data_IF_324711887369
#
_entry.id   IF_324711887369
#
_cell.length_a   1.000
_cell.length_b   1.000
_cell.length_c   1.000
_cell.angle_alpha   90.00
_cell.angle_beta   90.00
_cell.angle_gamma   90.00
#
_symmetry.space_group_name_H-M   'P 1'
#
loop_
_entity.id
_entity.type
_entity.pdbx_description
1 polymer ?
#
# COMPACT_ATOMS: atom_id res chain seq x y z
N UNK A 1 15.29 -59.36 -0.98
CA UNK A 1 14.35 -58.36 -0.74
C UNK A 1 14.04 -57.70 0.31
N UNK A 2 14.13 -56.43 0.21
CA UNK A 2 14.31 -55.30 1.51
C UNK A 2 13.51 -54.15 1.01
N UNK A 3 12.96 -53.97 0.86
CA UNK A 3 11.84 -52.68 0.31
C UNK A 3 12.00 -51.75 1.32
N UNK A 4 13.17 -50.64 1.09
CA UNK A 4 13.49 -49.33 1.99
C UNK A 4 12.41 -48.34 1.69
N UNK A 5 11.19 -48.56 2.13
CA UNK A 5 10.48 -47.18 2.64
C UNK A 5 10.98 -45.90 3.07
N UNK A 6 11.81 -44.82 2.10
CA UNK A 6 11.89 -43.95 2.17
C UNK A 6 10.84 -42.94 2.45
N UNK A 7 9.97 -42.52 3.56
CA UNK A 7 9.33 -41.51 4.13
C UNK A 7 10.12 -40.69 3.59
N UNK A 8 10.41 -39.45 2.69
CA UNK A 8 10.87 -38.14 2.85
C UNK A 8 9.81 -37.09 3.36
N UNK A 9 10.23 -37.16 5.06
CA UNK A 9 9.19 -36.20 5.63
C UNK A 9 10.76 -35.25 5.55
N UNK A 10 9.98 -34.12 3.81
CA UNK A 10 10.21 -32.80 4.03
C UNK A 10 9.86 -32.02 5.08
N UNK A 11 10.84 -31.71 6.17
CA UNK A 11 10.91 -30.60 7.11
C UNK A 11 11.11 -29.48 6.43
N UNK A 12 10.51 -28.83 5.52
CA UNK A 12 10.53 -27.41 5.38
C UNK A 12 11.01 -26.71 7.00
N UNK A 13 12.05 -26.17 6.95
CA UNK A 13 12.37 -25.23 8.13
C UNK A 13 11.30 -24.53 8.09
N UNK A 14 10.66 -24.51 9.37
CA UNK A 14 9.97 -23.82 10.56
C UNK A 14 11.40 -22.91 10.87
N UNK A 15 11.58 -22.03 9.95
CA UNK A 15 12.23 -20.41 10.64
C UNK A 15 11.18 -20.09 11.62
N UNK A 16 11.95 -20.29 12.63
CA UNK A 16 10.34 -19.91 13.62
C UNK A 16 10.37 -18.09 13.80
N UNK A 17 9.74 -17.47 12.41
CA UNK A 17 8.96 -16.32 12.45
C UNK A 17 8.21 -16.61 13.77
N UNK A 18 8.35 -15.92 14.93
CA UNK A 18 7.24 -15.31 15.75
C UNK A 18 6.01 -14.77 14.57
N UNK A 19 4.96 -15.33 14.78
CA UNK A 19 3.55 -15.08 13.95
C UNK A 19 3.65 -13.04 14.20
N UNK A 20 3.88 -12.23 13.23
CA UNK A 20 4.40 -10.87 13.27
C UNK A 20 2.32 -10.80 13.75
N UNK A 21 2.53 -10.66 15.01
CA UNK A 21 1.07 -10.22 15.34
C UNK A 21 0.66 -8.89 14.47
N UNK A 22 0.08 -8.81 13.34
CA UNK A 22 -0.20 -7.83 12.10
C UNK A 22 -1.02 -6.79 13.41
N UNK A 23 -0.19 -5.70 13.61
CA UNK A 23 -1.22 -4.57 13.84
C UNK A 23 -2.41 -3.79 13.22
N UNK A 24 -3.24 -4.20 13.84
CA UNK A 24 -4.46 -3.80 13.19
C UNK A 24 -4.24 -2.25 12.15
N UNK A 25 -4.93 -2.67 11.31
CA UNK A 25 -4.75 -0.96 10.56
C UNK A 25 -4.92 -0.06 10.80
N UNK A 26 -6.08 0.16 11.80
CA UNK A 26 -6.39 1.16 12.56
C UNK A 26 -5.70 1.76 13.54
N UNK A 27 -5.15 0.82 14.04
CA UNK A 27 -3.57 1.05 15.32
C UNK A 27 -2.38 1.54 14.16
N UNK A 28 -2.10 1.32 13.50
CA UNK A 28 -1.22 1.49 12.72
C UNK A 28 -1.10 2.79 11.96
N UNK A 29 -2.50 3.08 11.41
CA UNK A 29 -3.10 4.55 11.05
C UNK A 29 -2.56 5.15 12.28
N UNK A 30 -3.08 5.29 13.26
CA UNK A 30 -3.65 5.57 14.22
C UNK A 30 -1.91 6.30 14.69
N UNK A 31 -1.03 5.53 15.15
CA UNK A 31 0.17 5.86 14.97
C UNK A 31 0.96 6.53 14.23
N UNK A 32 0.71 6.15 12.57
CA UNK A 32 1.53 6.89 11.39
C UNK A 32 1.16 8.40 11.42
N UNK A 33 0.13 8.48 11.54
CA UNK A 33 -0.64 9.98 12.01
C UNK A 33 -0.46 11.11 12.92
N UNK A 34 -0.11 10.28 14.28
CA UNK A 34 -0.22 10.99 15.36
C UNK A 34 0.77 12.26 15.33
N UNK A 35 1.54 12.90 14.15
CA UNK A 35 1.92 14.45 14.12
C UNK A 35 2.31 14.58 12.68
N UNK A 36 2.56 15.82 12.32
CA UNK A 36 2.36 15.97 10.70
C UNK A 36 4.26 15.20 9.90
N UNK A 37 4.97 14.62 11.05
CA UNK A 37 6.09 13.92 10.28
C UNK A 37 5.45 12.62 9.88
N UNK A 38 4.67 12.01 10.80
CA UNK A 38 4.29 10.95 10.08
C UNK A 38 2.80 11.14 9.15
N UNK A 39 2.31 11.89 9.27
CA UNK A 39 1.29 12.36 7.86
C UNK A 39 1.94 12.48 6.65
N UNK A 40 3.01 13.30 6.86
CA UNK A 40 4.29 13.45 5.66
C UNK A 40 4.43 12.06 5.23
N UNK A 41 5.09 11.25 5.69
CA UNK A 41 5.91 9.91 5.91
C UNK A 41 4.52 9.19 4.83
N UNK A 42 3.34 9.60 5.83
CA UNK A 42 2.00 8.74 4.48
C UNK A 42 2.06 9.37 3.29
N UNK A 43 1.82 11.11 3.55
CA UNK A 43 1.79 11.18 2.35
C UNK A 43 2.77 10.85 0.99
N UNK A 44 3.62 10.70 1.38
CA UNK A 44 5.19 9.59 0.67
C UNK A 44 4.13 8.48 0.04
N UNK A 45 3.97 7.39 1.09
CA UNK A 45 3.57 6.44 0.56
C UNK A 45 2.42 5.99 -0.40
N UNK A 46 1.13 7.38 -0.03
CA UNK A 46 0.14 6.95 -1.01
C UNK A 46 0.39 7.51 -2.79
N UNK A 47 1.79 8.02 -2.11
CA UNK A 47 2.29 8.82 -3.81
C UNK A 47 2.93 7.66 -4.46
N UNK A 48 3.73 6.71 -3.39
CA UNK A 48 4.29 5.81 -4.29
C UNK A 48 3.30 4.80 -4.58
N UNK A 49 2.17 4.30 -4.16
CA UNK A 49 0.83 3.49 -4.76
C UNK A 49 0.30 3.86 -5.75
N UNK A 50 0.16 4.85 -5.97
CA UNK A 50 -0.73 6.19 -7.44
C UNK A 50 0.47 5.85 -8.57
N UNK A 51 1.80 5.56 -8.18
CA UNK A 51 2.58 5.66 -9.16
C UNK A 51 3.20 4.24 -9.77
N UNK A 52 2.91 3.46 -8.27
CA UNK A 52 2.74 1.94 -8.51
C UNK A 52 1.25 1.37 -9.77
N UNK A 53 0.23 2.03 -9.23
CA UNK A 53 -0.70 1.79 -10.32
C UNK A 53 -0.70 2.26 -11.87
N UNK A 54 0.10 3.46 -11.87
CA UNK A 54 0.29 3.86 -13.19
C UNK A 54 1.63 2.92 -14.08
N UNK A 55 2.29 2.46 -13.06
CA UNK A 55 3.13 1.67 -13.77
C UNK A 55 2.85 0.37 -14.44
N UNK A 56 1.69 -0.28 -13.06
CA UNK A 56 1.05 -1.58 -13.71
C UNK A 56 0.47 -1.14 -15.30
N UNK A 57 -0.56 -0.07 -15.20
CA UNK A 57 -0.91 0.60 -16.91
C UNK A 57 -0.01 0.16 -17.74
N UNK A 58 1.16 0.97 -17.41
CA UNK A 58 2.03 0.91 -18.84
C UNK A 58 2.81 -0.24 -18.72
N UNK A 59 2.73 -1.30 -17.98
CA UNK A 59 2.89 -2.54 -18.05
C UNK A 59 2.12 -3.54 -18.73
N UNK A 60 1.02 -3.13 -18.79
CA UNK A 60 0.34 -3.83 -19.88
C UNK A 60 0.01 -3.43 -21.00
N UNK A 61 -0.04 -2.15 -20.94
CA UNK A 61 -0.16 -1.92 -22.60
C UNK A 61 1.37 -1.93 -23.43
N UNK A 62 2.46 -2.60 -22.75
CA UNK A 62 4.09 -3.10 -23.47
C UNK A 62 3.50 -4.67 -23.91
N UNK A 63 2.39 -4.88 -23.24
CA UNK A 63 2.18 -6.48 -23.66
C UNK A 63 2.04 -6.52 -25.06
N UNK A 64 2.41 -7.93 -26.00
CA UNK A 64 2.40 -7.70 -27.59
C UNK A 64 0.77 -8.10 -27.63
N UNK A 65 0.17 -8.92 -26.63
CA UNK A 65 -1.42 -9.28 -26.88
C UNK A 65 -2.29 -8.02 -26.70
N UNK A 66 -2.92 -7.78 -27.77
CA UNK A 66 -3.90 -7.14 -28.17
C UNK A 66 -4.89 -7.21 -27.29
N UNK A 67 -5.27 -7.73 -26.71
CA UNK A 67 -6.78 -8.30 -25.68
C UNK A 67 -5.95 -8.07 -24.18
N UNK A 68 -4.85 -7.80 -23.76
CA UNK A 68 -4.26 -7.85 -22.63
C UNK A 68 -4.76 -6.61 -21.64
N UNK A 69 -4.88 -5.22 -22.36
CA UNK A 69 -5.45 -4.15 -21.17
C UNK A 69 -7.24 -4.44 -21.56
N UNK A 70 -7.66 -4.77 -22.58
CA UNK A 70 -9.37 -5.01 -22.24
C UNK A 70 -9.62 -6.08 -21.68
N UNK A 71 -8.76 -7.36 -21.00
CA UNK A 71 -8.67 -8.65 -20.43
C UNK A 71 -8.36 -7.98 -18.96
N UNK A 72 -7.89 -6.65 -18.53
CA UNK A 72 -7.79 -6.62 -17.51
C UNK A 72 -8.44 -5.27 -17.00
N UNK A 73 -8.99 -4.59 -17.85
CA UNK A 73 -9.92 -3.32 -17.64
C UNK A 73 -10.44 -2.58 -16.28
N UNK A 74 -10.70 -4.05 -15.69
CA UNK A 74 -11.06 -4.15 -14.42
C UNK A 74 -9.95 -3.32 -13.18
N UNK A 75 -8.98 -4.21 -13.34
CA UNK A 75 -7.91 -4.27 -12.61
C UNK A 75 -7.13 -2.64 -12.66
N UNK A 76 -7.03 -2.45 -14.61
CA UNK A 76 -6.75 -0.78 -14.51
C UNK A 76 -8.05 0.06 -13.83
N UNK A 77 -8.84 0.08 -14.00
CA UNK A 77 -10.03 1.08 -13.49
C UNK A 77 -9.74 1.74 -11.63
N UNK A 78 -8.98 0.58 -11.34
CA UNK A 78 -8.42 0.88 -9.69
C UNK A 78 -7.41 2.06 -9.97
N UNK A 79 -6.86 1.76 -10.62
CA UNK A 79 -5.81 3.00 -10.70
C UNK A 79 -6.48 4.47 -10.90
N UNK A 80 -7.82 4.76 -11.46
CA UNK A 80 -8.37 6.18 -11.53
C UNK A 80 -9.09 6.45 -10.15
N UNK A 81 -9.10 4.97 -9.19
CA UNK A 81 -9.63 5.45 -7.79
C UNK A 81 -8.84 5.47 -7.36
N UNK A 82 -7.53 5.01 -7.06
CA UNK A 82 -6.14 5.09 -6.22
C UNK A 82 -5.39 6.61 -6.80
N UNK A 83 -5.54 7.59 -8.02
CA UNK A 83 -5.08 8.48 -8.08
C UNK A 83 -6.15 9.46 -7.70
N UNK A 84 -7.42 9.65 -7.42
CA UNK A 84 -8.43 10.52 -7.23
C UNK A 84 -8.48 10.55 -5.25
N UNK A 85 -7.83 8.96 -4.70
CA UNK A 85 -7.80 8.73 -3.38
C UNK A 85 -6.45 9.70 -3.16
N UNK A 86 -5.62 9.53 -3.46
CA UNK A 86 -4.18 10.00 -3.22
C UNK A 86 -4.63 11.46 -3.32
N UNK A 87 -4.74 12.35 -4.78
CA UNK A 87 -5.05 13.82 -4.35
C UNK A 87 -6.15 14.40 -3.70
N UNK A 88 -6.87 13.42 -2.93
CA UNK A 88 -7.70 13.69 -2.06
C UNK A 88 -6.92 13.57 -0.25
N UNK A 89 -5.81 13.17 0.27
CA UNK A 89 -5.41 12.91 0.77
C UNK A 89 -4.46 14.05 1.02
N UNK A 90 -3.51 14.35 -0.13
CA UNK A 90 -2.27 15.43 -0.17
C UNK A 90 -3.31 16.51 -0.25
N UNK A 91 -4.68 16.79 -0.61
CA UNK A 91 -5.48 17.88 -0.31
C UNK A 91 -5.92 17.76 1.18
N UNK A 92 -6.21 16.99 1.70
CA UNK A 92 -6.47 17.00 3.16
C UNK A 92 -5.58 17.27 3.86
N UNK A 93 -4.00 16.64 3.89
CA UNK A 93 -2.58 17.02 4.34
C UNK A 93 -2.50 18.30 4.40
N UNK A 94 -2.23 19.10 3.20
CA UNK A 94 -2.12 20.52 2.72
C UNK A 94 -3.09 21.56 3.01
N UNK A 95 -4.53 21.35 2.89
CA UNK A 95 -5.27 22.38 3.38
C UNK A 95 -6.26 22.02 4.24
N UNK A 96 -7.01 20.94 4.74
CA UNK A 96 -7.15 21.00 5.99
C UNK A 96 -6.84 20.67 7.07
N UNK A 97 -5.52 20.21 7.17
CA UNK A 97 -4.87 19.44 8.11
C UNK A 97 -3.39 21.02 8.16
N UNK A 98 -3.56 21.89 7.36
CA UNK A 98 -2.27 23.15 7.52
C UNK A 98 -0.96 22.54 7.25
N UNK A 99 -0.62 21.06 6.71
CA UNK A 99 0.50 20.73 6.92
C UNK A 99 1.77 20.53 6.06
N UNK A 100 1.90 22.07 5.65
CA UNK A 100 2.27 23.15 4.61
C UNK A 100 4.06 22.90 5.40
N UNK A 101 4.72 21.98 4.67
CA UNK A 101 6.45 21.64 5.29
C UNK A 101 7.04 22.46 4.95
N UNK A 102 6.65 23.34 4.15
CA UNK A 102 7.81 24.31 3.50
C UNK A 102 7.21 25.60 3.62
N UNK A 103 7.00 25.63 5.06
CA UNK A 103 6.68 27.06 6.04
C UNK A 103 7.78 27.23 6.86
N UNK A 104 8.10 28.43 6.94
CA UNK A 104 9.52 29.25 7.90
C UNK A 104 9.43 28.45 9.03
N UNK A 105 7.61 28.09 10.06
CA UNK A 105 7.65 28.11 11.01
C UNK A 105 7.34 26.35 11.04
N UNK A 106 7.41 25.66 10.16
CA UNK A 106 6.36 24.40 10.35
C UNK A 106 7.26 23.58 11.08
N UNK A 107 6.30 23.16 12.58
CA UNK A 107 6.99 21.97 13.46
C UNK A 107 6.12 20.55 12.75
N UNK A 108 6.86 19.70 12.27
CA UNK A 108 6.37 18.34 12.20
C UNK A 108 6.24 17.69 13.70
N UNK A 109 6.68 17.62 14.73
CA UNK A 109 6.30 17.12 15.94
C UNK A 109 4.82 18.04 16.08
N UNK A 110 4.25 18.67 15.26
CA UNK A 110 2.52 19.53 16.12
C UNK A 110 1.76 18.31 15.78
N UNK A 111 0.62 18.08 16.86
CA UNK A 111 -0.14 16.99 16.80
C UNK A 111 -1.63 17.42 15.94
N UNK A 112 -1.85 16.94 14.66
CA UNK A 112 -3.03 17.68 14.03
C UNK A 112 -4.54 17.58 15.07
N UNK A 113 -5.44 18.25 13.94
CA UNK A 113 -6.55 18.48 14.66
C UNK A 113 -7.43 17.49 14.89
N UNK A 114 -8.28 17.08 15.62
CA UNK A 114 -9.37 15.85 15.63
C UNK A 114 -9.52 16.01 14.50
N UNK A 115 -10.43 17.28 13.72
CA UNK A 115 -10.75 17.06 12.34
C UNK A 115 -10.59 16.64 11.46
N UNK A 116 -8.73 17.19 11.06
CA UNK A 116 -8.04 16.90 10.29
C UNK A 116 -7.97 15.30 10.31
N UNK A 117 -7.41 14.39 11.20
CA UNK A 117 -7.35 13.37 11.59
C UNK A 117 -8.43 12.91 10.93
N UNK A 118 -9.50 13.04 11.36
CA UNK A 118 -10.98 12.25 11.21
C UNK A 118 -10.71 12.09 9.73
N UNK A 119 -11.05 12.76 9.11
CA UNK A 119 -11.12 13.04 7.10
C UNK A 119 -9.53 12.70 6.62
N UNK A 120 -8.46 12.79 7.17
CA UNK A 120 -7.46 12.08 6.82
C UNK A 120 -7.76 10.53 6.81
N UNK A 121 -7.62 9.54 7.64
CA UNK A 121 -8.31 8.28 8.37
C UNK A 121 -9.08 8.38 7.03
N UNK A 122 -10.24 8.93 7.12
CA UNK A 122 -11.61 8.27 6.15
C UNK A 122 -10.89 7.98 4.97
N UNK A 123 -9.96 8.49 3.98
CA UNK A 123 -9.72 8.86 2.91
C UNK A 123 -8.39 7.55 2.77
N UNK A 124 -7.73 7.54 4.11
CA UNK A 124 -6.57 6.28 3.92
C UNK A 124 -7.62 5.20 4.31
N UNK A 125 -8.15 5.02 5.07
CA UNK A 125 -9.29 3.72 5.01
C UNK A 125 -9.62 3.60 3.70
N UNK A 126 -10.22 4.29 2.81
CA UNK A 126 -10.61 3.93 1.60
C UNK A 126 -9.68 3.70 0.55
N UNK A 127 -8.23 4.00 0.64
CA UNK A 127 -7.02 3.59 0.03
C UNK A 127 -6.63 1.80 0.45
N UNK A 128 -6.97 1.96 1.79
CA UNK A 128 -6.53 0.21 2.42
C UNK A 128 -7.49 -0.60 1.38
N UNK A 129 -8.89 -0.27 1.38
CA UNK A 129 -9.96 -0.73 0.55
C UNK A 129 -9.53 -1.38 -0.83
N UNK A 130 -9.53 -0.20 -1.23
CA UNK A 130 -9.16 -0.33 -2.67
C UNK A 130 -7.86 -1.13 -3.03
N UNK A 131 -7.28 -1.40 -2.55
CA UNK A 131 -5.42 -2.07 -2.36
C UNK A 131 -5.81 -3.19 -2.53
N UNK A 132 -6.92 -3.53 -1.11
CA UNK A 132 -6.99 -4.76 -0.78
C UNK A 132 -8.07 -5.55 -1.67
N UNK A 133 -8.53 -5.29 -2.25
CA UNK A 133 -9.86 -5.38 -3.45
C UNK A 133 -8.91 -5.79 -4.96
N UNK A 134 -8.09 -4.70 -5.43
CA UNK A 134 -7.06 -4.86 -6.35
C UNK A 134 -6.28 -6.30 -6.25
N UNK A 135 -5.78 -6.50 -5.03
CA UNK A 135 -4.81 -7.60 -4.34
C UNK A 135 -5.71 -9.05 -5.29
N UNK A 136 -7.16 -8.67 -4.84
CA UNK A 136 -7.96 -9.88 -4.51
C UNK A 136 -8.24 -10.26 -6.07
N UNK A 137 -8.29 -9.35 -6.79
CA UNK A 137 -8.63 -9.34 -8.03
C UNK A 137 -7.76 -9.33 -9.04
N UNK A 138 -6.80 -9.54 -9.08
CA UNK A 138 -5.16 -9.91 -9.48
C UNK A 138 -5.21 -11.48 -8.75
N UNK A 139 -4.98 -11.62 -7.76
CA UNK A 139 -5.28 -13.10 -7.58
C UNK A 139 -6.03 -14.28 -8.19
N UNK A 140 -7.53 -13.28 -8.65
CA UNK A 140 -8.32 -14.79 -9.08
C UNK A 140 -8.17 -14.48 -10.16
N UNK A 141 -7.67 -13.71 -11.15
CA UNK A 141 -7.15 -13.31 -12.41
C UNK A 141 -6.99 -15.01 -13.00
N UNK A 142 -6.55 -15.48 -12.77
CA UNK A 142 -6.34 -16.87 -13.45
C UNK A 142 -5.04 -17.21 -14.33
N UNK A 143 -5.13 -17.89 -15.29
CA UNK A 143 -4.09 -18.25 -16.22
C UNK A 143 -4.02 -16.94 -17.21
N UNK A 144 -2.80 -15.66 -17.18
CA UNK A 144 -2.88 -14.85 -17.91
C UNK A 144 -1.54 -15.46 -18.98
N UNK A 145 -1.08 -14.23 -19.84
CA UNK A 145 0.14 -14.51 -20.91
C UNK A 145 1.20 -13.72 -19.66
N UNK A 146 2.25 -14.34 -19.88
CA UNK A 146 3.70 -14.00 -19.23
C UNK A 146 3.53 -12.69 -18.98
N UNK A 147 3.50 -11.51 -19.61
CA UNK A 147 3.80 -10.02 -19.52
C UNK A 147 2.81 -9.80 -18.50
N UNK A 148 1.88 -10.03 -18.72
CA UNK A 148 0.18 -9.57 -17.56
C UNK A 148 0.27 -9.92 -16.49
N UNK A 149 0.64 -11.39 -16.24
CA UNK A 149 1.40 -11.47 -15.10
C UNK A 149 2.47 -11.51 -14.24
N UNK A 150 3.58 -10.85 -14.93
CA UNK A 150 4.65 -10.08 -14.58
C UNK A 150 4.31 -8.85 -13.92
N UNK A 151 3.58 -8.02 -14.85
CA UNK A 151 2.68 -6.63 -14.66
C UNK A 151 2.23 -7.27 -13.30
N UNK A 152 1.27 -7.83 -13.32
CA UNK A 152 0.42 -8.27 -12.15
C UNK A 152 1.56 -8.53 -10.90
N UNK A 153 2.28 -9.25 -11.45
CA UNK A 153 2.80 -9.59 -9.95
C UNK A 153 4.23 -8.55 -9.48
N UNK A 154 4.14 -7.58 -10.16
CA UNK A 154 5.17 -6.31 -9.62
C UNK A 154 4.10 -5.49 -8.91
N UNK A 155 2.99 -5.53 -9.38
CA UNK A 155 1.97 -4.36 -8.91
C UNK A 155 1.52 -5.17 -7.76
N UNK A 156 1.09 -6.26 -7.02
CA UNK A 156 0.71 -6.96 -5.93
C UNK A 156 2.56 -6.55 -4.74
N UNK A 157 3.28 -7.23 -5.39
CA UNK A 157 4.09 -6.65 -4.47
C UNK A 157 4.38 -5.11 -4.22
N UNK A 158 4.24 -4.05 -5.18
CA UNK A 158 4.07 -2.73 -4.58
C UNK A 158 2.79 -2.61 -3.50
N UNK A 159 1.56 -3.31 -3.59
CA UNK A 159 0.26 -2.78 -2.57
C UNK A 159 0.16 -3.63 -1.66
N UNK A 160 1.06 -4.88 -1.73
CA UNK A 160 1.03 -5.55 -0.32
C UNK A 160 2.21 -4.72 0.53
N UNK A 161 3.31 -4.14 -0.08
CA UNK A 161 4.44 -3.71 1.10
C UNK A 161 3.26 -1.95 1.54
N UNK A 162 2.58 -1.66 1.51
CA UNK A 162 2.12 -0.78 1.89
C UNK A 162 1.41 -0.82 3.61
N UNK A 163 1.10 -1.77 3.69
CA UNK A 163 0.98 -1.68 5.61
C UNK A 163 2.58 -1.87 5.83
N UNK A 164 3.29 -2.20 5.63
CA UNK A 164 5.06 -2.40 5.82
C UNK A 164 5.33 -0.99 6.00
N UNK A 165 5.24 -0.28 4.86
CA UNK A 165 4.91 1.33 5.18
C UNK A 165 4.59 2.64 5.53
N UNK A 166 3.71 1.96 6.23
CA UNK A 166 2.55 2.59 7.77
C UNK A 166 3.18 2.67 8.79
N UNK A 167 3.92 1.23 9.27
CA UNK A 167 4.48 1.09 10.18
C UNK A 167 6.02 1.56 10.35
N UNK A 168 6.56 2.13 8.98
CA UNK A 168 7.58 3.01 9.02
C UNK A 168 7.30 4.21 9.30
N UNK A 169 6.10 4.62 8.92
CA UNK A 169 5.43 5.84 9.15
C UNK A 169 5.35 6.21 10.55
N UNK A 170 5.05 5.02 11.18
CA UNK A 170 4.56 5.27 13.09
C UNK A 170 5.64 5.30 13.43
N UNK A 171 6.90 4.50 13.39
CA UNK A 171 8.05 4.93 13.36
C UNK A 171 8.64 6.04 13.60
N UNK A 172 8.80 6.60 12.18
CA UNK A 172 8.64 7.87 12.06
C UNK A 172 8.36 9.34 13.10
N UNK A 173 7.12 8.49 13.50
CA UNK A 173 5.99 9.69 13.66
C UNK A 173 6.73 9.92 15.28
N UNK A 174 7.16 8.17 16.07
CA UNK A 174 7.57 8.15 17.28
C UNK A 174 8.47 8.67 17.64
N UNK A 175 9.28 8.96 16.63
CA UNK A 175 10.94 9.47 17.22
C UNK A 175 10.92 10.50 17.07
N UNK A 176 9.87 11.71 16.11
CA UNK A 176 9.95 12.90 16.40
C UNK A 176 8.73 13.47 17.52
N UNK A 177 8.23 12.34 18.50
CA UNK A 177 7.09 12.62 19.45
C UNK A 177 8.09 13.87 21.08
N UNK A 178 7.41 14.28 20.89
CA UNK A 178 8.81 15.42 21.38
C UNK A 178 7.71 15.94 23.23
#
# INVERSE_FOLDING_TARGET
MIRILVLICINILAIGAKPMQQTPFDELVNNAIKNFYGMHCVSEVIVDVSAAAGDFAYDLELCEDPYTVDDFTDILDTKDVINRITDRLLVVNELDCDNHQYLPDWNGSTIPSRECLTKFKKHLNKMNFVIEETINEILVAGESNVCALMAMGKYVIKLDNFTGLLQACAEVAEKFNK
#
